data_IF_000520871494
#
_entry.id   IF_000520871494
#
_cell.length_a   1.000
_cell.length_b   1.000
_cell.length_c   1.000
_cell.angle_alpha   90.00
_cell.angle_beta   90.00
_cell.angle_gamma   90.00
#
_symmetry.space_group_name_H-M   'P 1'
#
loop_
_entity.id
_entity.type
_entity.pdbx_description
1 polymer ?
#
# COMPACT_ATOMS: atom_id res chain seq x y z
N UNK A 1 6.68 -14.64 -12.60
CA UNK A 1 5.60 -14.34 -11.90
C UNK A 1 4.38 -12.69 -12.16
N UNK A 2 3.41 -12.69 -11.51
CA UNK A 2 3.46 -10.97 -11.45
C UNK A 2 3.95 -9.91 -10.75
N UNK A 3 4.70 -10.02 -10.00
CA UNK A 3 5.60 -9.56 -9.16
C UNK A 3 6.90 -8.84 -10.06
N UNK A 4 7.14 -9.19 -11.49
CA UNK A 4 8.01 -8.55 -12.16
C UNK A 4 8.43 -6.86 -12.39
N UNK A 5 9.52 -6.80 -12.07
CA UNK A 5 10.06 -5.34 -12.13
C UNK A 5 9.44 -4.35 -10.73
N UNK A 6 8.67 -4.98 -9.64
CA UNK A 6 8.69 -4.28 -8.55
C UNK A 6 9.36 -4.09 -7.61
N UNK A 7 10.59 -4.72 -7.88
CA UNK A 7 12.17 -4.21 -6.78
C UNK A 7 12.22 -2.93 -7.72
N UNK A 8 12.58 -2.81 -8.88
CA UNK A 8 12.75 -1.68 -9.65
C UNK A 8 11.89 -0.44 -9.70
N UNK A 9 10.67 -0.78 -9.12
CA UNK A 9 9.68 0.48 -9.42
C UNK A 9 9.91 0.68 -7.90
N UNK A 10 10.26 0.04 -6.89
CA UNK A 10 10.38 0.45 -5.65
C UNK A 10 11.56 1.13 -5.14
N UNK A 11 12.55 1.09 -5.43
CA UNK A 11 13.57 1.74 -5.39
C UNK A 11 13.37 2.79 -6.95
N UNK A 12 12.80 2.93 -7.84
CA UNK A 12 12.51 4.25 -8.61
C UNK A 12 12.00 5.85 -7.23
N UNK A 13 10.40 4.76 -6.94
CA UNK A 13 9.51 5.75 -6.03
C UNK A 13 10.39 5.91 -4.85
N UNK A 14 11.64 5.27 -4.13
CA UNK A 14 12.25 5.83 -3.06
C UNK A 14 13.00 6.83 -3.48
N UNK A 15 13.46 7.01 -4.34
CA UNK A 15 14.67 8.15 -4.93
C UNK A 15 13.31 9.33 -5.74
N UNK A 16 11.91 8.77 -5.84
CA UNK A 16 11.27 10.05 -6.11
C UNK A 16 11.02 10.45 -5.47
N UNK A 17 10.60 9.88 -3.98
CA UNK A 17 10.27 10.51 -2.71
C UNK A 17 11.11 11.39 -2.22
N UNK A 18 12.25 10.74 -2.07
CA UNK A 18 13.47 11.93 -1.70
C UNK A 18 13.30 12.75 -3.00
N UNK A 19 13.57 13.30 -4.21
CA UNK A 19 13.61 14.18 -4.56
C UNK A 19 12.16 15.04 -4.31
N UNK A 20 11.32 14.62 -4.37
CA UNK A 20 10.21 15.26 -3.86
C UNK A 20 10.18 15.68 -2.06
N UNK A 21 10.73 15.25 -1.35
CA UNK A 21 10.31 15.75 0.20
C UNK A 21 11.86 15.81 0.48
N UNK A 22 12.93 15.69 0.44
CA UNK A 22 14.16 15.41 1.25
C UNK A 22 14.29 14.66 2.43
N UNK A 23 13.16 13.43 1.86
CA UNK A 23 13.47 12.56 3.19
C UNK A 23 13.23 11.12 2.12
N UNK A 24 14.46 9.85 2.78
CA UNK A 24 14.32 8.79 2.73
C UNK A 24 13.13 7.76 3.16
N UNK A 25 12.44 7.07 2.51
CA UNK A 25 11.85 5.90 3.29
C UNK A 25 12.50 4.83 3.75
N UNK A 26 11.93 4.03 4.63
CA UNK A 26 12.30 2.72 4.62
C UNK A 26 12.15 2.14 3.64
N UNK A 27 13.10 1.05 2.89
CA UNK A 27 12.54 0.33 1.97
C UNK A 27 13.22 -1.33 2.25
N UNK A 28 12.35 -1.95 2.26
CA UNK A 28 12.86 -3.53 2.64
C UNK A 28 12.12 -4.37 1.24
N UNK A 29 13.54 -5.34 0.99
CA UNK A 29 13.56 -6.08 -0.49
C UNK A 29 13.15 -7.22 -0.21
N UNK A 30 12.59 -8.32 -0.33
CA UNK A 30 13.13 -10.14 -0.73
C UNK A 30 13.50 -10.02 -2.05
N UNK A 31 14.82 -10.10 -1.95
CA UNK A 31 15.53 -10.82 -3.31
C UNK A 31 14.94 -12.24 -3.92
N UNK A 32 14.66 -12.78 -2.42
CA UNK A 32 14.23 -14.30 -3.47
C UNK A 32 13.09 -14.38 -4.19
N UNK A 33 13.22 -15.64 -5.31
CA UNK A 33 12.34 -15.79 -5.93
C UNK A 33 11.00 -16.52 -5.49
N UNK A 34 10.11 -15.99 -5.50
CA UNK A 34 8.52 -16.49 -4.52
C UNK A 34 8.19 -18.49 -4.76
N UNK A 35 9.50 -19.18 -5.23
CA UNK A 35 9.47 -20.29 -5.51
C UNK A 35 10.25 -20.72 -3.99
N UNK A 36 10.92 -20.08 -4.06
CA UNK A 36 12.46 -20.40 -2.46
C UNK A 36 11.31 -19.23 -1.36
N UNK A 37 10.53 -18.39 -1.24
CA UNK A 37 10.51 -17.49 0.08
C UNK A 37 9.29 -17.09 -0.98
N UNK A 38 8.31 -17.28 -0.64
CA UNK A 38 7.12 -15.66 -0.62
C UNK A 38 6.38 -15.59 0.75
N UNK A 39 7.66 -13.93 1.08
CA UNK A 39 7.58 -13.58 2.57
C UNK A 39 6.11 -12.79 2.60
N UNK A 40 4.76 -12.55 1.60
CA UNK A 40 3.21 -12.34 1.49
C UNK A 40 2.66 -13.25 2.71
N UNK A 41 3.17 -14.26 2.70
CA UNK A 41 2.52 -15.84 3.36
C UNK A 41 2.91 -16.43 4.96
N UNK A 42 2.18 -16.82 5.72
CA UNK A 42 2.93 -17.70 6.62
C UNK A 42 3.53 -18.74 6.81
N UNK A 43 4.28 -18.56 7.63
CA UNK A 43 5.47 -19.37 7.63
C UNK A 43 6.00 -20.00 7.04
N UNK A 44 4.94 -21.47 7.46
CA UNK A 44 4.40 -22.88 6.84
C UNK A 44 4.65 -23.26 5.54
N UNK A 45 3.43 -21.97 4.41
CA UNK A 45 3.52 -21.75 3.41
C UNK A 45 4.57 -21.25 2.51
N UNK A 46 5.31 -20.26 3.64
CA UNK A 46 6.27 -19.44 3.02
C UNK A 46 7.82 -19.84 2.98
N UNK A 47 7.71 -20.50 3.79
CA UNK A 47 9.49 -21.10 3.67
C UNK A 47 9.52 -22.86 3.28
N UNK A 48 8.32 -23.39 3.58
CA UNK A 48 7.76 -24.66 2.84
C UNK A 48 8.81 -25.74 3.31
N UNK A 49 8.96 -25.43 4.82
CA UNK A 49 9.90 -26.12 5.67
C UNK A 49 11.50 -26.26 5.44
N UNK A 50 11.83 -25.24 4.66
CA UNK A 50 13.54 -24.73 4.70
C UNK A 50 13.54 -23.86 5.69
N UNK A 51 14.80 -24.68 6.55
CA UNK A 51 15.10 -23.67 7.41
C UNK A 51 16.22 -22.24 7.21
N UNK A 52 16.53 -21.99 5.64
CA UNK A 52 17.22 -21.04 5.29
C UNK A 52 16.14 -20.09 4.94
N UNK A 53 14.85 -20.68 4.12
CA UNK A 53 13.55 -19.53 4.07
C UNK A 53 13.07 -19.46 5.25
N UNK A 54 12.98 -19.98 6.15
CA UNK A 54 12.48 -19.60 7.49
C UNK A 54 13.20 -18.65 7.68
N UNK A 55 14.53 -18.70 7.56
CA UNK A 55 15.47 -17.68 8.68
C UNK A 55 15.21 -16.02 8.24
N UNK A 56 15.18 -16.03 6.65
CA UNK A 56 14.81 -15.59 5.59
C UNK A 56 13.62 -14.49 6.02
N UNK A 57 12.64 -15.23 6.00
CA UNK A 57 11.45 -14.96 6.37
C UNK A 57 11.68 -14.19 7.60
N UNK A 58 11.98 -14.73 8.30
CA UNK A 58 11.76 -14.12 9.91
C UNK A 58 12.67 -12.91 9.62
N UNK A 59 14.13 -12.41 9.04
CA UNK A 59 14.58 -11.38 8.86
C UNK A 59 13.83 -10.88 8.19
N UNK A 60 13.37 -10.94 7.03
CA UNK A 60 12.01 -9.76 6.28
C UNK A 60 11.03 -9.16 7.09
N UNK A 61 10.29 -10.01 7.95
CA UNK A 61 8.97 -9.48 8.91
C UNK A 61 10.03 -8.65 10.10
N UNK A 62 11.10 -8.66 10.47
CA UNK A 62 11.58 -8.32 11.81
C UNK A 62 12.18 -6.99 11.20
N UNK A 63 12.83 -6.67 9.84
CA UNK A 63 13.17 -5.70 9.15
C UNK A 63 11.59 -4.61 9.24
N UNK A 64 10.58 -5.00 8.55
CA UNK A 64 9.44 -4.22 8.68
C UNK A 64 8.82 -3.37 10.17
N UNK A 65 9.16 -5.23 10.54
CA UNK A 65 8.68 -4.24 12.08
C UNK A 65 9.74 -3.65 12.99
N UNK A 66 10.97 -3.28 12.58
CA UNK A 66 11.92 -2.68 13.50
C UNK A 66 12.04 -0.94 12.31
N UNK A 67 11.11 -0.97 11.30
CA UNK A 67 11.16 0.13 10.53
C UNK A 67 9.44 0.98 10.80
N UNK A 68 8.72 0.05 11.63
CA UNK A 68 7.11 0.47 11.92
C UNK A 68 7.60 1.46 13.50
N UNK A 69 8.36 0.62 13.95
CA UNK A 69 8.95 0.85 15.76
C UNK A 69 9.72 2.29 15.41
N UNK A 70 10.49 2.25 14.66
CA UNK A 70 11.05 3.43 14.40
C UNK A 70 10.29 4.85 14.34
N UNK A 71 9.60 4.57 13.04
CA UNK A 71 8.27 5.85 12.63
C UNK A 71 7.40 5.66 13.14
N UNK A 72 7.02 5.28 14.47
CA UNK A 72 5.97 5.20 14.97
C UNK A 72 6.95 5.97 16.50
N UNK A 73 7.57 5.77 16.87
CA UNK A 73 8.69 6.41 18.11
C UNK A 73 8.96 7.84 17.92
N UNK A 74 9.36 7.82 16.37
CA UNK A 74 9.85 9.18 15.80
C UNK A 74 8.77 10.17 15.61
N UNK A 75 7.77 9.52 15.05
CA UNK A 75 6.33 10.26 14.64
C UNK A 75 5.14 10.56 14.51
N UNK A 76 5.36 9.46 15.38
CA UNK A 76 3.95 9.12 16.54
C UNK A 76 2.74 8.08 15.40
N UNK A 77 2.93 8.52 14.00
CA UNK A 77 2.16 7.89 13.15
C UNK A 77 2.90 7.71 12.00
N UNK A 78 2.39 6.88 11.33
CA UNK A 78 2.51 6.49 9.67
C UNK A 78 2.04 5.73 8.80
N UNK A 79 2.62 5.79 7.17
CA UNK A 79 2.02 4.65 6.23
C UNK A 79 2.90 3.48 5.66
N UNK A 80 2.13 2.61 5.82
CA UNK A 80 3.33 1.35 5.24
C UNK A 80 2.75 0.74 3.51
N UNK A 81 3.48 0.83 2.30
CA UNK A 81 2.95 0.39 1.45
C UNK A 81 3.58 -1.03 1.15
N UNK A 82 2.71 -2.13 0.88
CA UNK A 82 3.13 -3.60 0.16
C UNK A 82 3.41 -3.61 -1.42
N UNK A 83 4.11 -3.23 -1.91
CA UNK A 83 4.58 -3.55 -3.54
C UNK A 83 4.52 -4.69 -4.06
N UNK A 84 3.50 -4.80 -5.07
CA UNK A 84 2.91 -5.98 -5.47
C UNK A 84 2.96 -5.56 -7.21
N UNK A 85 2.62 -6.34 -7.57
CA UNK A 85 2.03 -6.89 -9.34
C UNK A 85 1.20 -7.67 -9.55
N UNK A 86 -0.03 -7.42 -10.28
CA UNK A 86 -1.20 -7.84 -10.71
C UNK A 86 -1.01 -8.50 -12.39
N UNK A 87 -1.64 -9.35 -12.38
CA UNK A 87 -1.85 -9.84 -14.10
C UNK A 87 -3.39 -9.58 -14.32
N UNK A 88 -3.92 -9.32 -13.69
CA UNK A 88 -5.73 -8.80 -13.90
C UNK A 88 -5.22 -8.05 -15.49
N UNK A 89 -6.49 -8.47 -16.76
CA UNK A 89 -6.72 -8.16 -17.40
C UNK A 89 -7.28 -6.42 -17.50
N UNK A 90 -7.58 -5.78 -16.27
CA UNK A 90 -7.95 -3.97 -16.37
C UNK A 90 -7.02 -3.51 -15.93
N UNK A 91 -6.28 -2.85 -16.79
CA UNK A 91 -5.22 -1.70 -16.45
C UNK A 91 -5.52 -0.87 -15.26
N UNK A 92 -5.17 -0.67 -14.34
CA UNK A 92 -5.39 -0.20 -12.81
C UNK A 92 -4.25 -0.86 -11.87
N UNK A 93 -4.28 0.69 -10.95
CA UNK A 93 -3.60 0.17 -9.80
C UNK A 93 -4.74 -0.13 -8.71
N UNK A 94 -4.41 -1.40 -8.03
CA UNK A 94 -5.71 -1.63 -7.39
C UNK A 94 -4.75 -1.40 -5.57
N UNK A 95 -6.06 -0.91 -5.26
CA UNK A 95 -5.56 -0.30 -3.65
C UNK A 95 -6.36 -1.61 -2.36
N UNK A 96 -5.32 -2.10 -2.35
CA UNK A 96 -5.93 -3.31 -1.02
C UNK A 96 -5.41 -2.46 0.20
N UNK A 97 -7.10 -2.58 1.35
CA UNK A 97 -7.14 -2.09 2.48
C UNK A 97 -7.67 -3.25 3.43
N UNK A 98 -7.18 -4.91 2.89
CA UNK A 98 -8.50 -5.55 3.48
C UNK A 98 -9.76 -5.81 3.60
N UNK A 99 -10.59 -5.06 2.33
CA UNK A 99 -11.71 -4.78 2.42
C UNK A 99 -11.84 -6.00 0.77
N UNK A 100 -12.92 -6.70 1.15
CA UNK A 100 -13.11 -7.39 -0.51
C UNK A 100 -13.81 -6.79 -1.36
N UNK A 101 -13.99 -7.11 -2.53
CA UNK A 101 -14.41 -6.53 -3.45
C UNK A 101 -16.18 -6.03 -3.38
N UNK A 102 -16.97 -7.14 -2.44
CA UNK A 102 -18.45 -7.19 -1.29
C UNK A 102 -18.47 -6.09 -0.80
N UNK A 103 -17.49 -5.61 0.26
CA UNK A 103 -17.69 -4.41 0.61
C UNK A 103 -17.29 -3.75 0.20
N UNK A 104 -16.39 -3.56 -0.75
CA UNK A 104 -16.57 -2.18 -1.36
C UNK A 104 -17.50 -1.48 -2.45
N UNK A 105 -18.34 -2.67 -2.43
CA UNK A 105 -19.73 -2.33 -3.55
C UNK A 105 -20.69 -2.14 -2.35
N UNK A 106 -20.68 -1.99 -1.55
CA UNK A 106 -21.27 -1.48 -0.60
C UNK A 106 -21.57 0.14 -0.76
N UNK A 107 -22.85 0.67 -0.39
CA UNK A 107 -23.24 2.11 -0.27
C UNK A 107 -22.43 2.95 0.76
N UNK A 108 -22.05 4.17 0.74
CA UNK A 108 -21.44 4.97 1.57
C UNK A 108 -21.42 4.95 2.94
N UNK A 109 -22.74 4.93 3.67
CA UNK A 109 -23.52 4.61 4.89
C UNK A 109 -22.96 3.48 5.08
N UNK A 110 -23.16 2.35 4.70
CA UNK A 110 -22.60 1.19 5.09
C UNK A 110 -20.84 0.99 5.22
N UNK A 111 -20.35 1.13 4.49
CA UNK A 111 -19.34 1.76 4.64
C UNK A 111 -18.12 2.34 6.09
N UNK A 112 -19.23 3.90 6.08
CA UNK A 112 -18.81 4.32 7.29
C UNK A 112 -19.25 3.86 9.00
N UNK A 113 -19.63 3.13 8.38
CA UNK A 113 -20.16 2.19 9.68
C UNK A 113 -18.51 1.21 10.25
N UNK A 114 -18.51 1.50 11.78
CA UNK A 114 -17.09 1.35 12.47
C UNK A 114 -16.57 -0.13 12.09
N UNK A 115 -17.29 -0.86 12.03
CA UNK A 115 -17.34 -2.58 11.64
C UNK A 115 -16.17 -2.22 10.86
N UNK A 116 -16.43 -1.76 9.32
CA UNK A 116 -15.78 -1.45 8.23
C UNK A 116 -14.40 -0.83 8.42
N UNK A 117 -14.40 -0.17 9.45
CA UNK A 117 -13.01 0.41 9.94
C UNK A 117 -12.16 -0.43 10.65
N UNK A 118 -12.50 -1.00 11.53
CA UNK A 118 -12.06 -2.24 12.29
C UNK A 118 -11.44 -3.38 11.47
N UNK A 119 -11.98 -4.08 10.13
CA UNK A 119 -11.56 -4.63 8.69
C UNK A 119 -10.35 -4.48 8.26
N UNK A 120 -10.01 -2.82 8.39
CA UNK A 120 -9.15 -2.51 7.63
C UNK A 120 -7.61 -2.63 8.05
N UNK A 121 -6.52 -2.41 7.43
CA UNK A 121 -4.87 -2.47 7.32
C UNK A 121 -4.74 -0.87 7.62
N UNK A 122 -5.85 0.35 7.03
CA UNK A 122 -5.86 1.42 7.35
C UNK A 122 -6.76 2.02 8.78
N UNK A 123 -7.06 1.17 9.57
CA UNK A 123 -7.39 1.13 11.25
C UNK A 123 -7.15 2.62 11.69
N UNK A 124 -6.22 2.72 12.43
CA UNK A 124 -5.78 3.94 12.73
C UNK A 124 -6.21 5.30 12.14
N UNK A 125 -5.88 5.64 10.62
CA UNK A 125 -6.60 6.26 9.92
C UNK A 125 -7.89 7.09 10.14
N UNK A 126 -8.36 5.32 9.77
CA UNK A 126 -9.87 5.60 9.68
C UNK A 126 -10.49 6.43 11.14
N UNK A 127 -9.45 6.34 12.23
CA UNK A 127 -10.41 6.36 13.26
C UNK A 127 -9.91 7.92 13.37
N UNK A 128 -8.94 8.66 13.13
CA UNK A 128 -8.66 9.99 13.26
C UNK A 128 -8.63 10.95 12.14
N UNK A 129 -8.78 10.09 11.05
CA UNK A 129 -9.45 11.27 9.31
C UNK A 129 -10.73 12.23 10.19
N UNK A 130 -10.52 13.51 9.58
CA UNK A 130 -11.61 13.83 9.56
C UNK A 130 -12.90 14.01 8.44
N UNK A 131 -12.73 13.10 7.53
CA UNK A 131 -13.04 13.09 6.28
C UNK A 131 -14.16 11.43 6.90
N UNK A 132 -15.02 11.64 6.28
CA UNK A 132 -15.70 9.96 6.22
C UNK A 132 -15.11 9.01 6.03
N UNK A 133 -15.22 7.07 6.66
CA UNK A 133 -14.42 6.34 6.05
C UNK A 133 -14.50 6.03 4.69
N UNK A 134 -15.81 6.08 3.73
CA UNK A 134 -16.22 6.07 2.51
C UNK A 134 -15.26 7.09 1.70
N UNK A 135 -15.68 8.85 1.95
CA UNK A 135 -14.36 9.66 1.74
C UNK A 135 -12.89 9.47 1.46
N UNK A 136 -12.71 8.67 2.89
CA UNK A 136 -11.12 8.15 2.79
C UNK A 136 -10.70 7.32 1.51
N UNK A 137 -11.80 5.86 1.55
CA UNK A 137 -11.18 5.21 0.54
C UNK A 137 -11.82 5.06 -0.85
N UNK A 138 -12.21 6.27 -1.18
CA UNK A 138 -13.05 6.47 -2.66
C UNK A 138 -13.21 8.01 -2.74
N UNK A 139 -13.05 8.89 -2.07
CA UNK A 139 -13.28 10.28 -2.20
C UNK A 139 -12.02 11.31 -3.01
N UNK A 140 -12.23 12.21 -2.77
CA UNK A 140 -11.72 13.31 -4.07
C UNK A 140 -9.87 13.36 -3.21
N UNK A 141 -9.86 13.24 -1.73
CA UNK A 141 -8.77 13.08 -0.98
C UNK A 141 -8.65 12.08 -0.85
N UNK A 142 -9.18 10.47 -1.37
CA UNK A 142 -8.42 9.49 -0.73
C UNK A 142 -7.25 8.89 -1.51
N UNK A 143 -6.13 8.03 -1.51
CA UNK A 143 -5.00 7.93 -2.36
C UNK A 143 -5.63 7.33 -3.44
N UNK A 144 -6.01 6.64 -3.62
CA UNK A 144 -6.90 6.72 -5.40
C UNK A 144 -7.46 8.02 -5.83
N UNK A 145 -7.89 8.96 -4.90
CA UNK A 145 -8.08 10.34 -5.45
C UNK A 145 -6.96 10.85 -6.31
N UNK A 146 -5.94 10.85 -5.23
CA UNK A 146 -4.70 11.17 -5.96
C UNK A 146 -3.83 11.04 -6.56
N UNK A 147 -3.64 9.57 -6.27
CA UNK A 147 -3.55 8.95 -8.00
C UNK A 147 -3.86 9.00 -9.44
N UNK A 148 -5.33 9.39 -9.26
CA UNK A 148 -6.03 9.79 -10.64
C UNK A 148 -5.89 11.44 -10.63
N UNK A 149 -5.50 12.46 -10.27
CA UNK A 149 -4.82 13.43 -9.86
C UNK A 149 -3.89 13.73 -10.93
N UNK A 150 -2.87 12.50 -10.57
CA UNK A 150 -1.74 12.48 -11.07
C UNK A 150 -1.64 11.76 -12.46
N UNK A 151 -3.02 11.16 -13.28
CA UNK A 151 -3.70 10.63 -14.17
C UNK A 151 -3.39 9.00 -14.13
N UNK A 152 -3.56 8.71 -13.36
CA UNK A 152 -2.81 7.29 -12.59
C UNK A 152 -4.00 6.66 -12.57
N UNK A 153 -4.98 5.64 -13.36
CA UNK A 153 -6.05 4.96 -13.07
C UNK A 153 -5.79 4.03 -11.33
N UNK A 154 -6.71 4.15 -10.38
CA UNK A 154 -7.07 2.80 -9.51
C UNK A 154 -8.09 2.95 -8.98
N UNK A 155 -8.42 2.02 -7.73
CA UNK A 155 -9.51 1.44 -7.53
C UNK A 155 -9.22 0.75 -6.03
N UNK A 156 -9.95 1.24 -4.61
CA UNK A 156 -10.81 2.24 -4.59
C UNK A 156 -10.73 3.70 -5.25
N UNK A 157 -11.27 4.76 -6.16
CA UNK A 157 -10.95 5.84 -6.19
C UNK A 157 -12.49 7.05 -6.29
N UNK A 158 -12.56 7.98 -6.48
CA UNK A 158 -13.63 8.87 -6.83
C UNK A 158 -14.10 8.42 -8.58
N UNK A 159 -13.21 7.93 -9.37
CA UNK A 159 -13.55 7.07 -10.61
C UNK A 159 -13.83 6.31 -10.89
N UNK A 160 -13.22 5.00 -10.15
CA UNK A 160 -13.59 3.65 -9.96
C UNK A 160 -13.77 3.50 -8.45
N UNK A 161 -14.62 3.86 -8.41
CA UNK A 161 -14.93 3.35 -6.58
C UNK A 161 -15.10 2.08 -6.36
N UNK A 162 -15.43 1.00 -6.47
CA UNK A 162 -15.35 -0.12 -5.90
C UNK A 162 -15.38 -1.42 -7.76
N UNK A 163 -14.71 -2.43 -7.15
CA UNK A 163 -14.52 -3.22 -7.96
C UNK A 163 -16.05 -4.00 -9.12
N UNK A 164 -16.99 -4.03 -8.21
CA UNK A 164 -18.04 -4.86 -8.89
C UNK A 164 -17.84 -6.05 -8.95
N UNK A 165 -18.22 -6.63 -9.95
CA UNK A 165 -17.01 -8.35 -10.09
C UNK A 165 -16.29 -8.70 -10.55
N UNK A 166 -15.43 -7.35 -11.00
CA UNK A 166 -14.06 -7.54 -11.49
C UNK A 166 -13.14 -8.18 -10.38
N UNK A 167 -12.35 -8.78 -10.80
CA UNK A 167 -11.17 -9.40 -10.14
C UNK A 167 -10.49 -8.12 -9.43
N UNK A 168 -10.02 -8.36 -8.01
CA UNK A 168 -9.70 -7.16 -7.10
C UNK A 168 -8.40 -8.04 -5.95
N UNK A 169 -7.59 -7.39 -5.75
CA UNK A 169 -7.00 -8.14 -4.51
C UNK A 169 -6.72 -6.85 -3.07
N UNK A 170 -7.37 -7.27 -2.35
CA UNK A 170 -7.90 -6.99 -0.84
C UNK A 170 -6.36 -6.62 -0.14
N UNK A 171 -5.47 -7.11 -0.16
CA UNK A 171 -4.19 -7.51 0.70
C UNK A 171 -3.95 -8.71 0.83
N UNK A 172 -2.44 -8.91 1.64
CA UNK A 172 -2.29 -10.26 1.68
C UNK A 172 -1.44 -10.31 3.33
N UNK A 173 -0.69 -11.30 3.36
CA UNK A 173 -0.48 -11.73 4.94
C UNK A 173 0.00 -10.39 5.06
N UNK A 174 1.37 -9.43 4.36
CA UNK A 174 2.41 -8.10 5.21
C UNK A 174 1.01 -7.14 5.81
N UNK A 175 0.13 -6.74 4.35
CA UNK A 175 -0.45 -5.73 4.63
C UNK A 175 -1.30 -5.88 5.89
N UNK A 176 -1.86 -7.39 6.46
CA UNK A 176 -2.42 -7.46 7.18
C UNK A 176 -1.81 -7.50 8.68
N UNK A 177 -0.20 -7.95 8.78
CA UNK A 177 0.23 -7.90 9.71
C UNK A 177 1.58 -6.70 10.24
N UNK A 178 1.14 -6.16 8.92
CA UNK A 178 2.02 -4.95 9.24
C UNK A 178 1.07 -3.80 9.12
N UNK A 179 -0.06 -3.43 8.84
CA UNK A 179 -1.08 -2.36 8.91
C UNK A 179 -1.97 -2.62 10.24
N UNK A 180 -2.23 -1.39 10.66
CA UNK A 180 -3.36 -0.95 11.99
C UNK A 180 -4.41 -1.64 12.04
N UNK A 181 -4.00 -2.30 12.78
CA UNK A 181 -4.91 -3.56 13.27
C UNK A 181 -5.30 -4.06 14.60
N UNK A 182 -4.68 -3.60 15.50
CA UNK A 182 -5.27 -2.88 17.30
C UNK A 182 -5.49 -1.77 17.41
N UNK A 183 -5.46 -0.87 18.29
CA UNK A 183 -5.92 -0.17 19.07
C UNK A 183 -4.57 1.01 19.03
N UNK A 184 -3.23 -0.14 19.59
CA UNK A 184 -2.55 0.53 19.80
C UNK A 184 -1.18 0.68 18.76
N UNK A 185 -1.52 -0.39 17.13
CA UNK A 185 -1.33 0.01 15.98
C UNK A 185 -1.57 1.40 15.08
N UNK A 186 -0.49 2.78 15.37
CA UNK A 186 -0.54 3.85 14.30
C UNK A 186 -0.04 3.65 13.26
N UNK A 187 0.51 2.86 12.79
CA UNK A 187 1.24 2.37 11.23
C UNK A 187 -0.09 1.99 10.34
N UNK A 188 -1.12 2.58 9.62
CA UNK A 188 -1.47 2.19 8.98
C UNK A 188 -0.90 1.84 7.30
N UNK A 189 -1.99 0.76 6.42
CA UNK A 189 -0.94 -0.15 5.80
C UNK A 189 -1.98 -0.34 4.16
N UNK A 190 -1.18 -0.42 3.34
CA UNK A 190 -2.24 -0.65 2.29
C UNK A 190 -0.81 -1.31 1.15
N UNK A 191 -1.95 -2.48 0.73
CA UNK A 191 -0.81 -2.80 -0.70
C UNK A 191 -1.58 -2.34 -1.91
N UNK A 192 -0.31 -2.25 -2.68
CA UNK A 192 -0.86 -1.87 -3.96
C UNK A 192 -0.11 -2.91 -5.00
N UNK A 193 -1.10 -3.20 -5.88
CA UNK A 193 -1.13 -3.88 -7.09
C UNK A 193 -0.91 -2.85 -8.00
N UNK A 194 -0.05 -2.95 -8.85
CA UNK A 194 0.29 -2.50 -10.38
C UNK A 194 0.28 -3.16 -11.10
N UNK A 195 -0.48 -2.81 -12.45
CA UNK A 195 -0.23 -3.22 -13.88
C UNK A 195 1.15 -3.51 -14.09
N UNK A 196 1.44 -4.74 -15.16
CA UNK A 196 2.73 -4.65 -15.87
C UNK A 196 2.55 -3.39 -17.22
N UNK A 197 1.91 -3.65 -17.67
CA UNK A 197 2.08 -2.87 -19.12
C UNK A 197 1.82 -0.90 -18.86
N UNK A 198 2.80 -0.51 -19.36
CA UNK A 198 2.29 1.20 -19.29
C UNK A 198 3.01 1.35 -17.41
N UNK A 199 3.36 1.20 -16.37
CA UNK A 199 3.64 1.65 -15.08
C UNK A 199 4.77 0.88 -15.12
N UNK A 200 5.26 -0.70 -15.00
CA UNK A 200 6.44 -1.24 -14.56
C UNK A 200 7.38 -1.84 -15.44
N UNK A 201 6.79 -2.05 -16.77
CA UNK A 201 7.27 -2.91 -18.24
C UNK A 201 9.05 -2.61 -18.33
N UNK A 202 8.68 -0.97 -18.39
CA UNK A 202 10.02 -0.65 -19.06
C UNK A 202 10.53 0.28 -17.67
N UNK A 203 11.99 0.78 -17.98
CA UNK A 203 12.58 1.74 -17.34
C UNK A 203 11.89 3.43 -17.23
N UNK A 204 11.79 3.56 -18.53
CA UNK A 204 11.14 4.96 -18.56
C UNK A 204 9.42 4.99 -18.11
N UNK A 205 9.05 4.13 -18.13
CA UNK A 205 7.40 3.86 -17.38
C UNK A 205 7.67 3.71 -15.82
N UNK A 206 8.51 3.09 -14.83
CA UNK A 206 8.70 3.35 -14.11
C UNK A 206 9.10 4.72 -13.54
N UNK A 207 9.72 5.16 -13.90
CA UNK A 207 10.44 6.47 -13.79
C UNK A 207 9.30 7.74 -13.74
N UNK A 208 8.61 7.50 -14.34
CA UNK A 208 7.60 8.41 -14.72
C UNK A 208 6.19 8.08 -13.61
N UNK A 209 5.83 7.01 -13.54
CA UNK A 209 4.94 6.18 -12.71
C UNK A 209 5.52 6.50 -11.35
N UNK A 210 6.86 6.19 -11.08
CA UNK A 210 7.39 6.43 -9.86
C UNK A 210 7.62 8.14 -9.17
N UNK A 211 7.63 8.78 -9.98
CA UNK A 211 7.28 10.26 -9.68
C UNK A 211 5.89 11.06 -9.48
N UNK A 212 4.53 9.73 -10.49
CA UNK A 212 3.32 9.99 -10.40
C UNK A 212 3.31 9.49 -8.80
N UNK A 213 4.10 8.74 -8.56
CA UNK A 213 3.38 8.13 -7.09
C UNK A 213 3.89 8.34 -5.76
N UNK A 214 4.84 8.71 -6.04
CA UNK A 214 5.95 10.06 -5.19
C UNK A 214 4.88 11.22 -4.89
N UNK A 215 4.39 11.31 -5.66
CA UNK A 215 3.58 12.79 -5.67
C UNK A 215 2.16 12.61 -4.99
N UNK A 216 1.68 11.60 -4.96
CA UNK A 216 0.61 10.93 -4.54
C UNK A 216 0.57 10.67 -3.03
N UNK A 217 1.76 9.75 -3.11
CA UNK A 217 2.09 9.30 -1.44
C UNK A 217 2.49 10.82 -0.86
N UNK A 218 2.69 12.00 -1.38
CA UNK A 218 3.75 13.24 -0.26
C UNK A 218 1.94 13.85 -0.55
N UNK A 219 1.07 14.23 -0.93
CA UNK A 219 0.20 14.47 -1.20
C UNK A 219 -0.78 13.78 -0.06
N UNK A 220 -1.04 12.60 0.10
CA UNK A 220 -1.73 11.91 0.98
C UNK A 220 -1.30 12.24 2.19
N UNK A 221 0.34 12.52 2.51
CA UNK A 221 0.95 12.09 3.89
C UNK A 221 0.66 13.83 4.32
N UNK A 222 0.89 14.56 3.37
CA UNK A 222 0.25 16.17 3.92
C UNK A 222 -0.86 15.81 4.24
N UNK A 223 -1.79 15.79 3.45
CA UNK A 223 -3.39 15.63 3.84
C UNK A 223 -3.96 15.11 5.02
N UNK A 224 -3.61 14.06 5.15
CA UNK A 224 -3.59 13.11 6.49
C UNK A 224 -2.63 12.72 7.53
N UNK A 225 -1.66 13.27 7.38
CA UNK A 225 -0.85 13.01 8.66
C UNK A 225 -0.03 14.41 8.87
N UNK A 226 -0.32 15.65 8.33
CA UNK A 226 0.68 16.62 8.15
C UNK A 226 2.02 16.64 8.32
N UNK A 227 2.45 15.87 7.32
CA UNK A 227 3.70 15.55 6.66
C UNK A 227 4.40 16.03 5.55
N UNK A 228 5.59 16.68 5.69
CA UNK A 228 5.55 17.04 4.25
C UNK A 228 5.27 18.81 3.45
N UNK A 229 4.73 19.93 4.84
CA UNK A 229 4.66 20.90 4.82
C UNK A 229 5.21 21.70 3.68
N UNK A 230 5.17 22.87 3.17
CA UNK A 230 6.19 23.43 2.28
C UNK A 230 6.90 24.60 3.08
N UNK A 231 7.78 24.52 3.62
CA UNK A 231 8.43 24.77 4.32
C UNK A 231 8.92 24.51 5.70
N UNK A 232 8.54 23.29 5.99
CA UNK A 232 9.14 22.47 7.32
C UNK A 232 10.72 21.71 7.54
#
# INVERSE_FOLDING_TARGET
GSDRNTVELSLAVRDALIDATGYAPHVILSRLHRSKLDPNREIVEAAQGDPFAENAWHEFQDWIKQARVFVAGDYDRGLYFDMHGHGHSIPRVEIGYLLSGSDLNQNDDALNNMTMVEKTSIRDLGRHAPETFSELLRGPKSFGGFLGDEGVRSIPSPWDPSPGSDPYWTGGYNTREHGSRSLSEVISGMQLEHQYPGLRDTDANRQVYAAQLASAIRLFMLEHFGFFEPGS
#
